data_IF_944331737506
#
_entry.id   IF_944331737506
#
_cell.length_a   1.000
_cell.length_b   1.000
_cell.length_c   1.000
_cell.angle_alpha   90.00
_cell.angle_beta   90.00
_cell.angle_gamma   90.00
#
_symmetry.space_group_name_H-M   'P 1'
#
loop_
_entity.id
_entity.type
_entity.pdbx_description
1 polymer ?
#
# COMPACT_ATOMS: atom_id res chain seq x y z
N UNK A 1 -26.37 8.00 6.09
CA UNK A 1 -25.82 7.10 4.66
C UNK A 1 -24.53 7.55 4.62
N UNK A 2 -23.28 8.02 4.90
CA UNK A 2 -21.94 8.26 4.44
C UNK A 2 -21.90 7.68 2.83
N UNK A 3 -21.32 8.80 1.94
CA UNK A 3 -21.57 7.75 0.33
C UNK A 3 -20.26 7.45 0.05
N UNK A 4 -20.17 6.28 -0.29
CA UNK A 4 -18.95 5.86 -0.42
C UNK A 4 -18.05 6.55 -1.33
N UNK A 5 -16.21 6.89 -1.13
CA UNK A 5 -15.56 7.50 -1.61
C UNK A 5 -15.16 6.79 -2.99
N UNK A 6 -15.34 7.82 -4.21
CA UNK A 6 -15.24 6.69 -5.43
C UNK A 6 -14.00 5.97 -5.77
N UNK A 7 -13.94 5.03 -6.37
CA UNK A 7 -12.90 4.53 -7.38
C UNK A 7 -12.75 4.31 -8.19
N UNK A 8 -12.20 5.69 -9.07
CA UNK A 8 -12.01 5.93 -10.46
C UNK A 8 -11.16 5.67 -11.51
N UNK A 9 -9.99 4.79 -10.56
CA UNK A 9 -8.72 4.07 -10.86
C UNK A 9 -8.52 2.99 -10.46
N UNK A 10 -8.83 1.73 -10.90
CA UNK A 10 -8.48 0.48 -10.01
C UNK A 10 -7.36 0.69 -8.97
N UNK A 11 -7.16 -0.24 -8.24
CA UNK A 11 -6.42 0.10 -6.70
C UNK A 11 -5.75 -1.04 -7.15
N UNK A 12 -4.53 -1.07 -7.28
CA UNK A 12 -3.22 -1.79 -7.22
C UNK A 12 -2.35 -2.08 -6.28
N UNK A 13 -2.06 -3.28 -6.37
CA UNK A 13 -1.39 -3.47 -5.14
C UNK A 13 -0.04 -4.87 -5.15
N UNK A 14 0.87 -4.66 -4.39
CA UNK A 14 1.75 -6.17 -4.16
C UNK A 14 1.69 -6.81 -3.24
N UNK A 15 1.57 -7.99 -3.71
CA UNK A 15 1.57 -9.16 -2.27
C UNK A 15 2.71 -8.94 -1.44
N UNK A 16 2.67 -9.06 -0.26
CA UNK A 16 3.18 -8.75 1.08
C UNK A 16 4.95 -10.05 0.58
N UNK A 17 4.80 -11.31 0.26
CA UNK A 17 5.79 -11.56 -0.06
C UNK A 17 7.02 -11.75 -1.05
N UNK A 18 5.86 -10.50 -2.43
CA UNK A 18 7.08 -10.05 -3.04
C UNK A 18 7.40 -8.90 -3.15
N UNK A 19 6.96 -7.69 -2.20
CA UNK A 19 7.02 -6.71 -1.36
C UNK A 19 8.43 -7.17 -0.92
N UNK A 20 8.75 -8.28 -0.12
CA UNK A 20 9.38 -8.40 0.87
C UNK A 20 10.89 -8.77 -0.05
N UNK A 21 10.42 -9.52 -0.89
CA UNK A 21 11.83 -9.56 -2.09
C UNK A 21 12.48 -8.30 -3.29
N UNK A 22 11.55 -7.19 -3.33
CA UNK A 22 12.18 -5.90 -3.66
C UNK A 22 13.12 -5.51 -2.98
N UNK A 23 14.61 -4.91 -4.25
CA UNK A 23 15.44 -4.23 -3.63
C UNK A 23 15.35 -2.89 -4.04
N UNK A 24 14.64 -2.43 -4.82
CA UNK A 24 14.47 -0.90 -5.81
C UNK A 24 13.12 -0.87 -6.09
N UNK A 25 12.86 0.52 -5.93
CA UNK A 25 11.55 1.34 -6.01
C UNK A 25 11.07 1.30 -7.66
N UNK A 26 10.42 1.01 -8.55
CA UNK A 26 10.05 0.83 -9.87
C UNK A 26 8.48 1.29 -10.32
N UNK A 27 8.56 1.97 -10.95
CA UNK A 27 7.16 2.86 -11.62
C UNK A 27 5.98 1.69 -11.69
N UNK A 28 5.15 2.25 -11.50
CA UNK A 28 4.16 0.78 -11.63
C UNK A 28 3.56 0.20 -12.81
N UNK A 29 4.01 0.97 -14.04
CA UNK A 29 3.86 0.52 -14.94
C UNK A 29 5.11 -1.12 -15.49
N UNK A 30 5.97 -0.27 -15.31
CA UNK A 30 7.29 -1.87 -14.89
C UNK A 30 6.64 -2.98 -14.28
N UNK A 31 6.27 -2.38 -13.10
CA UNK A 31 5.57 -3.74 -12.34
C UNK A 31 4.61 -4.61 -12.75
N UNK A 32 3.61 -4.01 -13.55
CA UNK A 32 2.18 -4.21 -14.01
C UNK A 32 2.93 -5.25 -14.93
N UNK A 33 4.04 -5.10 -15.73
CA UNK A 33 4.40 -5.71 -17.09
C UNK A 33 5.15 -6.82 -16.47
N UNK A 34 5.25 -7.05 -15.46
CA UNK A 34 6.24 -8.07 -14.34
C UNK A 34 5.13 -8.50 -14.15
N UNK A 35 4.31 -8.75 -13.74
CA UNK A 35 3.30 -8.67 -13.02
C UNK A 35 3.58 -9.11 -11.60
N UNK A 36 4.47 -8.42 -10.99
CA UNK A 36 4.24 -7.80 -9.96
C UNK A 36 3.54 -7.25 -9.37
N UNK A 37 2.52 -6.32 -9.59
CA UNK A 37 1.68 -5.67 -8.88
C UNK A 37 0.57 -6.00 -9.69
N UNK A 38 -0.60 -6.68 -8.83
CA UNK A 38 -2.07 -6.72 -9.39
C UNK A 38 -3.18 -5.95 -9.28
N UNK A 39 -4.33 -6.10 -9.60
CA UNK A 39 -5.29 -5.02 -9.22
C UNK A 39 -5.95 -5.74 -8.17
N UNK A 40 -6.22 -5.29 -7.17
CA UNK A 40 -7.09 -5.51 -5.86
C UNK A 40 -8.30 -5.77 -5.74
N UNK A 41 -9.41 -7.39 -5.63
CA UNK A 41 -10.39 -7.36 -5.84
C UNK A 41 -10.58 -7.70 -4.02
N UNK A 42 -12.17 -7.77 -4.01
CA UNK A 42 -12.88 -8.08 -2.37
C UNK A 42 -12.39 -9.75 -2.18
N UNK A 43 -12.13 -9.30 -1.55
CA UNK A 43 -11.97 -11.20 -0.82
C UNK A 43 -10.34 -11.90 -1.07
N UNK A 44 -9.67 -10.92 -1.62
CA UNK A 44 -8.58 -11.36 -1.99
C UNK A 44 -7.31 -11.62 -0.65
N UNK A 45 -7.77 -10.80 0.60
CA UNK A 45 -7.20 -10.87 1.67
C UNK A 45 -7.23 -9.60 2.32
N UNK A 46 -5.91 -8.82 3.26
CA UNK A 46 -6.37 -7.57 3.05
C UNK A 46 -5.35 -6.62 2.95
N UNK A 47 -5.61 -5.69 3.40
CA UNK A 47 -4.46 -4.39 2.41
C UNK A 47 -4.00 -3.35 3.70
N UNK A 48 -2.51 -3.68 3.64
CA UNK A 48 -1.45 -2.67 4.18
C UNK A 48 -1.84 -1.13 2.76
N UNK A 49 -2.10 -0.11 3.49
CA UNK A 49 -1.68 1.25 2.56
C UNK A 49 -1.08 1.73 3.29
N UNK A 50 0.20 2.77 2.66
CA UNK A 50 1.57 2.77 3.12
C UNK A 50 1.73 4.42 2.41
N UNK A 51 1.35 5.72 3.03
CA UNK A 51 1.72 6.82 2.74
C UNK A 51 3.22 6.93 2.56
N UNK A 52 3.85 7.53 1.50
CA UNK A 52 5.18 7.56 1.92
C UNK A 52 5.36 9.11 1.59
N UNK A 53 6.32 9.54 2.37
CA UNK A 53 6.64 10.97 2.17
C UNK A 53 7.98 10.93 1.31
N UNK A 54 7.81 11.72 0.09
CA UNK A 54 9.02 12.28 -0.51
C UNK A 54 10.43 12.34 0.21
N UNK A 55 11.82 11.38 -0.09
CA UNK A 55 12.70 12.41 0.19
C UNK A 55 13.76 13.09 -0.91
N UNK A 56 13.15 13.27 -2.07
CA UNK A 56 13.96 13.60 -3.22
C UNK A 56 13.00 13.82 -4.20
N UNK A 57 13.60 15.06 -4.86
CA UNK A 57 12.70 15.69 -5.92
C UNK A 57 12.07 14.68 -7.38
N UNK A 58 13.26 13.52 -7.64
CA UNK A 58 12.85 12.71 -9.06
C UNK A 58 12.67 11.31 -8.62
N UNK A 59 13.33 10.97 -7.25
CA UNK A 59 12.63 9.76 -7.10
C UNK A 59 11.96 9.90 -5.23
N UNK A 60 11.65 8.80 -4.91
CA UNK A 60 10.42 9.06 -3.59
C UNK A 60 11.37 8.45 -2.59
N UNK A 61 12.14 7.62 -2.50
CA UNK A 61 13.14 6.56 -2.03
C UNK A 61 14.61 6.24 -2.81
N UNK A 62 15.55 7.05 -3.19
CA UNK A 62 16.77 6.83 -3.98
C UNK A 62 17.51 5.74 -3.12
N UNK A 63 17.57 5.85 -2.15
CA UNK A 63 18.68 4.72 -1.89
C UNK A 63 17.64 3.42 -1.28
N UNK A 64 16.57 3.64 -1.62
CA UNK A 64 15.41 1.81 -1.07
C UNK A 64 15.32 2.42 0.93
N UNK A 65 16.11 3.25 1.18
CA UNK A 65 16.17 3.17 3.08
C UNK A 65 14.85 3.43 3.52
N UNK A 66 13.85 4.26 3.56
CA UNK A 66 12.61 4.18 4.18
C UNK A 66 11.86 2.20 3.67
N UNK A 67 11.80 2.06 2.49
CA UNK A 67 11.19 0.91 2.15
C UNK A 67 11.62 -0.22 2.98
N UNK A 68 13.62 -0.37 3.32
CA UNK A 68 14.08 -1.21 4.10
C UNK A 68 13.31 -1.28 5.24
N UNK A 69 13.52 0.05 5.90
CA UNK A 69 13.29 -0.14 7.55
C UNK A 69 11.61 -0.45 7.21
N UNK A 70 10.58 -0.17 6.27
CA UNK A 70 9.39 -0.55 6.13
C UNK A 70 9.22 -2.59 6.44
N UNK A 71 10.02 -2.93 5.53
CA UNK A 71 10.23 -4.28 5.46
C UNK A 71 10.59 -4.68 6.57
N UNK A 72 11.69 -4.51 6.93
CA UNK A 72 12.24 -4.61 8.54
C UNK A 72 11.45 -4.49 9.95
N UNK A 73 10.47 -3.82 9.83
CA UNK A 73 9.19 -3.20 10.61
C UNK A 73 8.08 -4.52 10.53
N UNK A 74 7.66 -4.95 9.32
CA UNK A 74 6.96 -5.71 8.93
C UNK A 74 7.42 -7.24 8.94
N UNK A 75 8.84 -7.30 8.86
CA UNK A 75 9.44 -8.80 9.71
C UNK A 75 8.85 -8.59 10.90
N UNK A 76 9.65 -7.35 11.08
CA UNK A 76 9.62 -7.84 12.97
C UNK A 76 8.28 -7.71 13.66
N UNK A 77 7.31 -7.46 13.31
CA UNK A 77 5.80 -7.48 13.22
C UNK A 77 5.34 -9.18 13.08
N UNK A 78 5.44 -9.51 11.90
CA UNK A 78 5.49 -10.67 11.67
C UNK A 78 6.03 -11.79 12.25
N UNK A 79 6.90 -11.94 12.76
CA UNK A 79 8.14 -12.73 13.52
C UNK A 79 7.56 -12.15 15.29
N UNK A 80 6.13 -11.70 15.22
CA UNK A 80 6.17 -11.58 16.65
C UNK A 80 6.87 -10.54 17.85
N UNK A 81 7.92 -10.46 17.02
CA UNK A 81 8.83 -9.43 17.99
C UNK A 81 8.43 -8.03 17.98
N UNK A 82 7.23 -7.89 17.41
CA UNK A 82 6.93 -6.36 17.80
C UNK A 82 5.12 -6.55 17.68
N UNK A 83 4.38 -5.87 18.70
CA UNK A 83 3.22 -6.19 18.45
C UNK A 83 2.50 -5.13 18.50
N UNK A 84 1.63 -4.52 17.42
CA UNK A 84 0.93 -2.91 16.84
C UNK A 84 -0.53 -3.16 18.56
N UNK A 85 -0.06 -2.00 19.00
CA UNK A 85 -1.02 -1.42 19.75
C UNK A 85 -1.89 0.01 19.27
N UNK A 86 -2.89 -0.63 19.43
CA UNK A 86 -4.21 0.49 19.08
C UNK A 86 -4.30 1.22 20.43
N UNK A 87 -4.52 2.29 20.08
CA UNK A 87 -4.40 3.51 20.91
C UNK A 87 -6.20 3.67 21.90
N UNK A 88 -5.92 4.14 23.36
CA UNK A 88 -7.27 3.57 24.01
C UNK A 88 -8.31 4.35 23.44
N UNK A 89 -8.61 5.62 23.27
CA UNK A 89 -9.24 5.88 22.08
C UNK A 89 -9.82 5.48 20.95
N UNK A 90 -9.08 5.04 20.42
CA UNK A 90 -9.49 4.09 19.10
C UNK A 90 -10.32 2.85 19.58
N UNK A 91 -9.62 2.09 20.48
CA UNK A 91 -10.61 0.92 20.90
C UNK A 91 -11.72 1.55 21.58
N UNK A 92 -12.08 2.21 22.05
CA UNK A 92 -13.34 2.82 22.74
C UNK A 92 -14.11 3.51 21.58
N UNK A 93 -13.70 4.33 20.30
CA UNK A 93 -15.10 4.73 19.63
C UNK A 93 -14.96 3.55 18.79
N UNK A 94 -13.96 2.83 18.28
CA UNK A 94 -14.44 1.88 16.75
C UNK A 94 -14.59 0.25 17.68
N UNK A 95 -14.58 0.50 18.99
CA UNK A 95 -14.86 -1.08 19.32
C UNK A 95 -13.46 -2.05 18.81
N UNK A 96 -12.27 -1.38 18.24
CA UNK A 96 -11.12 -2.26 18.28
C UNK A 96 -10.74 -3.01 19.29
N UNK A 97 -10.85 -3.95 19.71
CA UNK A 97 -10.34 -4.54 20.84
C UNK A 97 -9.09 -5.21 21.28
N UNK A 98 -8.64 -5.46 19.83
CA UNK A 98 -7.50 -6.31 19.57
C UNK A 98 -6.06 -5.61 19.15
N UNK A 99 -5.35 -5.80 19.97
CA UNK A 99 -3.89 -5.46 19.37
C UNK A 99 -3.74 -7.14 18.01
N UNK A 100 -3.24 -6.21 16.84
CA UNK A 100 -3.12 -7.16 15.96
C UNK A 100 -2.10 -7.65 15.79
N UNK A 101 -2.21 -9.26 16.76
CA UNK A 101 -1.06 -10.42 16.83
C UNK A 101 -0.39 -10.73 15.47
N UNK A 102 0.79 -10.97 15.11
CA UNK A 102 1.43 -11.42 13.85
C UNK A 102 0.54 -12.52 13.29
N UNK A 103 0.21 -13.79 14.00
CA UNK A 103 -1.05 -14.68 13.81
C UNK A 103 -2.20 -14.17 12.88
N UNK A 104 -3.12 -12.74 13.63
CA UNK A 104 -3.84 -12.25 13.18
C UNK A 104 -3.48 -11.49 11.18
N UNK A 105 -2.05 -11.51 11.15
CA UNK A 105 -1.30 -10.52 10.05
C UNK A 105 -1.57 -12.03 8.91
N UNK A 106 -0.73 -13.20 9.38
CA UNK A 106 -0.75 -14.54 8.62
C UNK A 106 -1.89 -15.10 8.38
N UNK A 107 -2.74 -14.55 9.08
CA UNK A 107 -4.45 -15.49 8.91
C UNK A 107 -4.81 -15.09 7.20
N UNK A 108 -4.66 -14.47 6.60
CA UNK A 108 -4.98 -14.06 5.40
C UNK A 108 -3.82 -13.27 4.09
N UNK A 109 -3.70 -13.91 3.08
CA UNK A 109 -2.80 -12.98 2.53
C UNK A 109 -3.21 -11.22 2.70
N UNK A 110 -2.03 -11.06 2.88
CA UNK A 110 -1.32 -9.48 2.80
C UNK A 110 -1.31 -8.76 1.54
N UNK A 111 -1.38 -8.00 1.04
CA UNK A 111 -0.79 -6.92 0.06
C UNK A 111 -0.70 -5.84 0.52
N UNK A 112 0.40 -4.88 -0.29
CA UNK A 112 0.65 -3.45 0.16
C UNK A 112 0.08 -3.14 -1.54
N UNK A 113 -0.18 -1.39 -0.80
CA UNK A 113 -0.67 -0.11 -1.48
C UNK A 113 0.65 0.51 -1.04
N UNK A 114 1.16 1.11 -2.07
CA UNK A 114 2.15 1.95 -1.78
C UNK A 114 2.29 3.14 -3.25
N UNK A 115 1.76 4.44 -2.57
CA UNK A 115 1.50 5.78 -3.39
C UNK A 115 2.57 5.97 -4.88
N UNK A 116 3.48 5.45 -4.69
CA UNK A 116 4.39 5.55 -5.51
C UNK A 116 3.91 4.32 -7.16
N UNK A 117 4.42 3.25 -6.65
CA UNK A 117 4.36 2.06 -7.47
C UNK A 117 3.08 1.54 -7.52
N UNK A 118 2.06 1.98 -7.20
CA UNK A 118 0.56 1.64 -7.00
C UNK A 118 -0.38 2.67 -7.92
N UNK A 119 0.36 3.78 -8.31
CA UNK A 119 0.26 5.21 -9.29
C UNK A 119 0.70 4.87 -10.20
N UNK A 120 -0.03 5.34 -11.42
CA UNK A 120 1.01 6.11 -13.08
C UNK A 120 1.58 6.76 -12.77
N UNK A 121 3.27 6.43 -13.01
CA UNK A 121 4.22 7.19 -12.93
C UNK A 121 4.32 8.08 -14.74
N UNK A 122 4.45 9.54 -14.62
CA UNK A 122 4.73 9.92 -15.68
C UNK A 122 5.53 10.23 -16.30
N UNK A 123 6.78 9.72 -15.85
CA UNK A 123 8.49 9.09 -16.27
C UNK A 123 8.56 8.05 -17.10
N UNK A 124 7.40 7.61 -16.76
CA UNK A 124 7.34 5.62 -17.26
C UNK A 124 6.24 5.56 -18.29
N UNK A 125 5.57 6.82 -19.00
CA UNK A 125 4.90 6.76 -20.08
C UNK A 125 5.11 5.37 -21.40
N UNK A 126 4.50 4.88 -21.49
CA UNK A 126 4.23 3.83 -22.35
C UNK A 126 2.94 4.55 -24.13
N UNK A 127 3.15 3.95 -25.19
CA UNK A 127 2.59 4.73 -25.97
C UNK A 127 1.02 4.07 -25.85
N UNK A 128 -0.05 5.04 -26.18
CA UNK A 128 -1.32 4.79 -25.51
C UNK A 128 -1.96 5.12 -24.47
N UNK A 129 -1.27 5.32 -23.30
CA UNK A 129 -1.70 5.39 -22.03
C UNK A 129 -1.90 7.15 -22.13
N UNK A 130 -3.24 7.47 -21.42
CA UNK A 130 -3.31 8.83 -20.87
C UNK A 130 -2.92 9.03 -19.52
N UNK A 131 -1.72 8.76 -19.28
CA UNK A 131 -1.24 8.86 -17.61
C UNK A 131 -1.20 9.78 -17.01
N UNK A 132 -1.76 11.19 -17.59
CA UNK A 132 -2.01 11.99 -16.99
C UNK A 132 -3.58 12.10 -16.15
N UNK A 133 -4.32 11.60 -17.01
CA UNK A 133 -5.59 11.64 -16.63
C UNK A 133 -6.05 9.71 -15.81
N UNK A 134 -5.02 9.09 -16.04
CA UNK A 134 -4.78 7.97 -15.13
C UNK A 134 -4.44 8.11 -13.95
N UNK A 135 -3.41 8.96 -13.38
CA UNK A 135 -3.02 9.33 -12.74
C UNK A 135 -3.73 10.43 -11.54
N UNK A 136 -4.33 11.52 -12.34
CA UNK A 136 -5.15 12.14 -11.71
C UNK A 136 -6.41 11.35 -10.97
N UNK A 137 -7.15 10.41 -12.14
CA UNK A 137 -7.97 9.56 -11.35
C UNK A 137 -7.49 8.86 -9.75
N UNK A 138 -6.38 8.36 -10.27
CA UNK A 138 -5.41 7.13 -9.20
C UNK A 138 -5.35 8.08 -7.74
N UNK A 139 -5.51 9.29 -7.74
CA UNK A 139 -5.15 10.20 -6.96
C UNK A 139 -6.60 10.42 -6.54
N UNK A 140 -7.74 10.78 -6.90
CA UNK A 140 -9.00 11.00 -6.56
C UNK A 140 -9.25 9.66 -6.02
N UNK A 141 -8.85 8.75 -6.29
CA UNK A 141 -9.44 7.91 -5.33
C UNK A 141 -8.84 7.21 -4.41
N UNK A 142 -7.72 7.82 -4.25
CA UNK A 142 -6.96 7.41 -2.69
C UNK A 142 -7.73 7.19 -1.25
N UNK A 143 -8.96 8.39 -1.09
CA UNK A 143 -9.96 8.11 -0.07
C UNK A 143 -10.43 6.85 -0.58
N UNK A 144 -11.22 6.23 -1.61
CA UNK A 144 -11.62 4.87 -1.32
C UNK A 144 -10.58 4.01 -1.02
N UNK A 145 -9.49 3.82 -1.40
CA UNK A 145 -8.31 2.71 -1.38
C UNK A 145 -7.80 2.76 -0.02
N UNK A 146 -8.15 4.28 0.70
CA UNK A 146 -7.46 4.05 2.73
C UNK A 146 -9.01 3.32 3.29
N UNK A 147 -10.47 3.47 2.70
CA UNK A 147 -11.47 2.95 3.28
C UNK A 147 -11.47 1.39 2.57
N UNK A 148 -10.90 0.65 2.08
CA UNK A 148 -10.63 -0.47 1.30
C UNK A 148 -9.48 -1.15 1.88
N UNK A 149 -8.19 -0.58 3.00
CA UNK A 149 -7.33 -1.17 3.57
C UNK A 149 -7.59 -1.38 5.34
N UNK A 150 -7.14 -1.93 5.53
CA UNK A 150 -7.18 -2.37 7.02
C UNK A 150 -6.24 -1.93 8.17
N UNK A 151 -4.88 -1.43 7.76
CA UNK A 151 -4.26 -0.82 8.10
C UNK A 151 -3.38 0.40 7.27
N UNK A 152 -3.12 1.35 7.94
CA UNK A 152 -2.62 2.70 7.59
C UNK A 152 -1.00 2.68 8.11
N UNK A 153 0.09 3.25 7.30
CA UNK A 153 1.15 2.75 7.75
C UNK A 153 1.64 4.09 6.65
N UNK A 154 2.27 5.14 7.72
CA UNK A 154 3.05 6.59 7.65
C UNK A 154 4.60 6.60 7.56
N UNK A 155 5.36 6.56 6.09
CA UNK A 155 7.05 6.07 6.54
C UNK A 155 7.57 7.31 5.49
#
# INVERSE_FOLDING_TARGET
>A
TVAANPILFPMYVVRLEDFMKMKDIRAQQVLLQEGILTEFKEGMGKVIFVSHQWVAHLFPDPDFAQLRVLQEALTNVMSGSITISVDFPSQVLHGISKATSAADLAAQPLFLWYDYFSCPQMAARTEGQDVGKDLTNAVESIPGYVERSDFFVIT
#
